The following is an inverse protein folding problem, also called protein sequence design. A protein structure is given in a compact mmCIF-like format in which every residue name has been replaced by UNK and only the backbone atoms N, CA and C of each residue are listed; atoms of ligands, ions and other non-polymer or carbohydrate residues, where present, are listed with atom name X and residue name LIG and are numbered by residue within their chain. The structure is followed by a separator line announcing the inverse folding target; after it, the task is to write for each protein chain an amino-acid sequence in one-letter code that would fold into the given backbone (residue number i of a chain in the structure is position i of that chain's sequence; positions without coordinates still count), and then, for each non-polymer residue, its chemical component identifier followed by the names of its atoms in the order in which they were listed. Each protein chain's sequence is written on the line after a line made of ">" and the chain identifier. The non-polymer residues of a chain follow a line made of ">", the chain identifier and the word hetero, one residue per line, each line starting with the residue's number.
data_IF_164422461476
#
_entry.id   IF_164422461476
#
_cell.length_a   1.000
_cell.length_b   1.000
_cell.length_c   1.000
_cell.angle_alpha   90.00
_cell.angle_beta   90.00
_cell.angle_gamma   90.00
#
_symmetry.space_group_name_H-M   'P 1'
#
loop_
_entity.id
_entity.type
_entity.pdbx_description
1 polymer ?
#
# COMPACT_ATOMS: atom_id res chain seq x y z
N UNK A 1 2.69 -22.66 32.29
CA UNK A 1 1.04 -23.02 32.20
C UNK A 1 1.21 -22.11 30.77
N UNK A 2 0.78 -22.94 29.58
CA UNK A 2 1.12 -21.84 28.55
C UNK A 2 -0.56 -21.59 28.25
N UNK A 3 -0.50 -20.42 27.95
CA UNK A 3 -1.99 -20.05 27.18
C UNK A 3 -1.90 -20.63 25.87
N UNK A 4 -2.87 -21.57 25.44
CA UNK A 4 -3.30 -21.87 24.67
C UNK A 4 -4.11 -21.17 23.67
N UNK A 5 -3.54 -20.16 22.88
CA UNK A 5 -4.11 -18.59 22.70
C UNK A 5 -4.61 -19.32 21.23
N UNK A 6 -5.70 -19.41 20.80
CA UNK A 6 -6.68 -19.55 19.58
C UNK A 6 -6.07 -19.59 18.58
N UNK A 7 -5.81 -20.32 17.25
CA UNK A 7 -4.83 -19.43 16.11
C UNK A 7 -5.77 -18.51 15.27
N UNK A 8 -7.00 -18.30 15.40
CA UNK A 8 -7.11 -17.36 14.86
C UNK A 8 -6.84 -15.54 15.77
N UNK A 9 -6.66 -15.78 16.80
CA UNK A 9 -6.34 -15.06 18.09
C UNK A 9 -4.73 -14.80 17.88
N UNK A 10 -4.15 -15.55 17.70
CA UNK A 10 -2.86 -15.34 17.34
C UNK A 10 -2.36 -14.63 16.22
N UNK A 11 -2.72 -14.83 15.61
CA UNK A 11 -3.03 -14.61 13.56
C UNK A 11 -3.08 -13.04 13.89
N UNK A 12 -4.36 -12.95 14.60
CA UNK A 12 -5.02 -11.17 14.80
C UNK A 12 -3.71 -10.42 15.43
N UNK A 13 -3.33 -10.87 16.76
CA UNK A 13 -2.48 -10.29 17.57
C UNK A 13 -1.42 -10.26 16.83
N UNK A 14 -0.46 -11.19 16.20
CA UNK A 14 0.79 -11.01 15.46
C UNK A 14 0.68 -9.70 14.41
N UNK A 15 -0.38 -9.68 13.52
CA UNK A 15 -0.83 -8.50 12.91
C UNK A 15 -1.14 -7.20 13.40
N UNK A 16 -1.33 -6.82 14.63
CA UNK A 16 -1.65 -6.06 15.47
C UNK A 16 -0.60 -5.67 16.23
N UNK A 17 0.32 -6.25 16.33
CA UNK A 17 1.54 -5.47 17.04
C UNK A 17 2.41 -5.45 15.88
N UNK A 18 2.68 -5.62 15.61
CA UNK A 18 3.61 -5.49 13.92
C UNK A 18 3.11 -4.44 13.51
N UNK A 19 1.69 -3.79 13.24
CA UNK A 19 1.21 -3.03 12.65
C UNK A 19 0.81 -1.84 13.82
N UNK A 20 0.91 -1.97 15.04
CA UNK A 20 1.10 -0.66 16.46
C UNK A 20 2.06 -0.30 16.47
N UNK A 21 3.25 -1.75 16.72
CA UNK A 21 5.23 -0.97 16.38
C UNK A 21 5.94 -0.51 15.09
N UNK A 22 4.74 -0.81 14.13
CA UNK A 22 5.43 -0.34 12.81
C UNK A 22 5.57 1.43 12.38
N UNK A 23 6.15 2.19 13.38
CA UNK A 23 6.66 3.03 12.51
C UNK A 23 7.66 3.33 12.12
N UNK A 24 7.38 4.14 10.77
CA UNK A 24 8.96 4.19 10.07
C UNK A 24 8.08 3.48 8.41
N UNK A 25 6.38 3.65 8.05
CA UNK A 25 6.13 3.05 7.06
C UNK A 25 6.53 1.43 6.76
N UNK A 26 6.54 1.02 5.40
CA UNK A 26 6.49 -0.45 4.78
C UNK A 26 8.12 -1.04 5.43
N UNK A 27 8.98 -0.13 5.01
CA UNK A 27 9.84 -0.87 5.28
C UNK A 27 10.40 -1.14 6.90
N UNK A 28 9.74 0.04 7.68
CA UNK A 28 10.04 -0.40 8.92
C UNK A 28 8.63 -1.90 9.78
N UNK A 29 7.87 -1.75 9.06
CA UNK A 29 6.05 -2.58 9.21
C UNK A 29 7.49 -4.36 9.14
N UNK A 30 8.16 -4.58 7.56
CA UNK A 30 8.37 -5.98 7.33
C UNK A 30 9.36 -6.51 8.48
N UNK A 31 10.29 -5.93 9.01
CA UNK A 31 10.65 -7.02 9.97
C UNK A 31 10.22 -7.15 11.10
N UNK A 32 9.52 -6.80 11.37
CA UNK A 32 8.41 -6.96 12.92
C UNK A 32 7.25 -7.46 12.45
N UNK A 33 6.83 -7.80 11.19
CA UNK A 33 6.10 -8.76 10.50
C UNK A 33 6.95 -10.01 11.03
N UNK A 34 8.48 -9.98 9.79
CA UNK A 34 9.12 -10.97 9.82
C UNK A 34 9.58 -11.59 11.38
N UNK A 35 9.57 -10.74 12.54
CA UNK A 35 9.52 -11.32 14.03
C UNK A 35 8.69 -12.26 13.99
N UNK A 36 7.86 -11.98 14.07
CA UNK A 36 6.18 -12.25 14.43
C UNK A 36 6.19 -13.83 13.74
N UNK A 37 6.15 -13.63 12.22
CA UNK A 37 5.82 -14.71 11.76
C UNK A 37 6.79 -15.76 11.34
N UNK A 38 7.72 -15.75 11.71
CA UNK A 38 8.77 -16.18 11.50
C UNK A 38 9.88 -16.73 12.95
N UNK A 39 10.22 -15.63 13.48
CA UNK A 39 10.72 -16.37 14.96
C UNK A 39 10.12 -16.64 15.65
N UNK A 40 8.48 -15.80 16.05
CA UNK A 40 7.62 -16.21 17.13
C UNK A 40 7.04 -17.03 16.97
N UNK A 41 6.19 -17.08 15.85
CA UNK A 41 5.19 -18.55 15.86
C UNK A 41 5.52 -19.11 15.01
N UNK A 42 6.71 -19.34 13.83
CA UNK A 42 7.30 -20.09 13.36
C UNK A 42 6.27 -20.55 11.98
N UNK A 43 5.65 -20.02 11.60
CA UNK A 43 4.23 -20.34 10.50
C UNK A 43 5.15 -20.52 8.81
N UNK A 44 6.24 -19.66 8.96
CA UNK A 44 6.85 -19.73 7.81
C UNK A 44 8.12 -19.47 7.84
N UNK A 45 9.21 -20.30 7.13
CA UNK A 45 10.32 -20.34 7.37
C UNK A 45 11.52 -19.05 6.38
N UNK A 46 12.87 -19.20 6.74
CA UNK A 46 13.28 -17.64 5.88
C UNK A 46 13.35 -17.80 4.08
N UNK A 47 12.45 -18.74 3.22
CA UNK A 47 12.97 -18.69 2.18
C UNK A 47 11.61 -18.60 1.73
N UNK A 48 10.40 -19.01 2.43
CA UNK A 48 9.02 -19.13 2.54
C UNK A 48 8.98 -17.53 2.19
N UNK A 49 9.36 -16.62 3.58
CA UNK A 49 8.94 -15.44 3.86
C UNK A 49 9.82 -14.47 2.32
N UNK A 50 11.02 -14.64 2.62
CA UNK A 50 11.62 -13.97 1.12
C UNK A 50 10.79 -14.00 0.07
N UNK A 51 10.22 -15.03 -0.20
CA UNK A 51 9.39 -15.34 -1.57
C UNK A 51 8.02 -14.91 -1.32
N UNK A 52 7.15 -14.86 -0.78
CA UNK A 52 5.92 -13.89 -0.21
C UNK A 52 6.27 -12.61 -0.10
N UNK A 53 7.49 -12.24 0.35
CA UNK A 53 7.68 -10.41 0.41
C UNK A 53 8.26 -10.23 -1.06
N UNK A 54 8.94 -11.02 -2.05
CA UNK A 54 9.26 -11.56 -3.36
C UNK A 54 8.13 -10.89 -4.41
N UNK A 55 6.83 -11.89 -4.20
CA UNK A 55 5.44 -11.99 -5.09
C UNK A 55 4.71 -10.58 -3.91
N UNK A 56 4.46 -10.31 -2.93
CA UNK A 56 4.05 -8.99 -2.48
C UNK A 56 4.88 -8.10 -3.30
N UNK A 57 5.43 -7.39 -3.06
CA UNK A 57 6.42 -6.29 -4.23
C UNK A 57 5.64 -6.62 -5.78
N UNK A 58 5.85 -7.59 -6.16
CA UNK A 58 5.32 -7.83 -8.00
C UNK A 58 3.72 -7.26 -7.86
N UNK A 59 3.31 -7.27 -7.16
CA UNK A 59 1.57 -7.14 -6.61
C UNK A 59 1.70 -5.39 -6.48
N UNK A 60 0.78 -4.68 -7.07
CA UNK A 60 0.18 -3.23 -6.56
C UNK A 60 -0.14 -3.01 -5.60
N UNK A 61 -0.02 -2.14 -4.67
CA UNK A 61 -0.64 -1.96 -3.02
C UNK A 61 0.06 -2.12 -1.92
N UNK A 62 -0.61 -2.13 -1.02
CA UNK A 62 0.67 -1.75 0.06
C UNK A 62 0.69 -3.56 0.49
N UNK A 63 2.56 -3.66 0.80
CA UNK A 63 2.58 -4.62 1.04
C UNK A 63 2.36 -5.20 2.52
N UNK A 64 2.19 -4.55 3.59
CA UNK A 64 1.84 -4.78 4.16
C UNK A 64 0.52 -5.36 4.71
N UNK A 65 -0.63 -5.30 3.92
CA UNK A 65 -2.11 -5.93 3.75
C UNK A 65 -1.99 -7.11 2.68
N UNK A 66 -0.92 -7.33 1.28
CA UNK A 66 -0.71 -8.32 1.00
C UNK A 66 -0.39 -9.89 1.53
N UNK A 67 1.13 -9.38 2.83
CA UNK A 67 1.34 -10.22 4.02
C UNK A 67 0.76 -10.54 4.57
N UNK A 68 -0.38 -9.92 5.04
CA UNK A 68 -1.59 -10.08 6.30
C UNK A 68 -2.39 -11.22 5.38
N UNK A 69 -2.50 -10.76 4.47
CA UNK A 69 -3.44 -12.05 3.93
C UNK A 69 -3.05 -13.22 3.41
N UNK A 70 -1.79 -12.77 3.04
CA UNK A 70 -1.40 -14.41 2.47
C UNK A 70 -1.39 -14.96 3.56
N UNK A 71 -0.41 -14.87 4.92
CA UNK A 71 0.13 -15.29 5.68
C UNK A 71 -0.79 -16.10 6.75
N UNK A 72 -2.23 -14.95 6.70
CA UNK A 72 -3.57 -15.38 7.74
C UNK A 72 -4.14 -16.20 7.09
N UNK A 73 -4.68 -16.65 5.51
CA UNK A 73 -5.05 -17.56 4.61
C UNK A 73 -4.48 -18.71 4.57
N UNK A 74 -2.67 -18.65 4.85
CA UNK A 74 -2.12 -20.17 4.88
C UNK A 74 -1.92 -20.33 5.87
N UNK A 75 -2.02 -19.79 7.51
CA UNK A 75 -2.13 -20.23 8.73
C UNK A 75 -3.69 -21.13 9.27
N UNK A 76 -4.63 -20.36 8.51
CA UNK A 76 -5.93 -20.57 9.02
C UNK A 76 -6.88 -20.41 7.95
N UNK A 77 -6.78 -20.66 7.14
CA UNK A 77 -7.90 -20.49 5.64
C UNK A 77 -8.30 -19.39 5.77
N UNK A 78 -9.25 -18.74 5.06
CA UNK A 78 -10.87 -17.64 5.36
C UNK A 78 -10.44 -16.77 6.71
N UNK A 79 -10.70 -17.63 8.01
CA UNK A 79 -10.90 -16.78 9.42
C UNK A 79 -9.50 -16.16 9.48
N UNK A 80 -8.54 -16.91 9.38
CA UNK A 80 -7.22 -16.82 9.40
C UNK A 80 -6.77 -14.80 8.36
N UNK A 81 -7.01 -15.20 7.02
CA UNK A 81 -6.65 -14.47 6.23
C UNK A 81 -7.99 -13.07 6.59
N UNK A 82 -9.15 -12.79 7.39
CA UNK A 82 -10.09 -12.05 8.12
C UNK A 82 -9.43 -11.71 9.16
N UNK A 83 -8.83 -12.45 9.61
CA UNK A 83 -8.11 -12.31 11.30
C UNK A 83 -6.35 -11.20 11.22
N UNK A 84 -5.96 -11.62 10.01
CA UNK A 84 -4.53 -10.96 9.87
C UNK A 84 -5.30 -9.32 9.15
N UNK A 85 -5.78 -9.28 8.31
CA UNK A 85 -6.23 -8.06 7.38
C UNK A 85 -6.98 -6.96 8.90
N UNK A 86 -7.83 -7.62 9.82
CA UNK A 86 -8.20 -6.80 10.93
C UNK A 86 -7.38 -6.37 11.88
N UNK A 87 -6.58 -7.43 12.18
CA UNK A 87 -5.30 -6.80 13.11
C UNK A 87 -4.41 -6.08 12.39
N UNK A 88 -4.53 -5.72 11.23
CA UNK A 88 -3.45 -4.82 9.77
C UNK A 88 -4.10 -3.55 9.82
N UNK A 89 -5.29 -3.66 9.65
CA UNK A 89 -6.57 -2.40 9.05
C UNK A 89 -7.04 -1.37 10.27
N UNK A 90 -7.73 -2.51 11.19
CA UNK A 90 -8.57 -1.67 12.45
C UNK A 90 -7.75 -0.79 13.21
N UNK A 91 -6.47 -1.17 13.58
CA UNK A 91 -5.98 -0.21 14.76
C UNK A 91 -5.55 0.80 14.04
N UNK A 92 -5.44 0.70 12.50
CA UNK A 92 -4.90 2.78 11.70
C UNK A 92 -5.79 3.44 11.50
N UNK A 93 -7.20 2.25 10.98
CA UNK A 93 -8.79 2.80 10.81
C UNK A 93 -9.28 3.83 12.14
N UNK A 94 -8.95 3.22 13.26
CA UNK A 94 -9.11 3.43 14.43
C UNK A 94 -8.77 5.03 15.09
N UNK A 95 -7.42 4.68 15.08
CA UNK A 95 -6.53 5.79 15.09
C UNK A 95 -6.87 7.17 14.48
N UNK A 96 -7.56 6.47 12.71
CA UNK A 96 -7.49 7.85 11.98
C UNK A 96 -8.70 8.43 12.80
N UNK A 97 -9.83 8.11 12.66
CA UNK A 97 -10.77 8.25 13.04
C UNK A 97 -11.28 9.15 14.03
N UNK A 98 -10.22 8.52 15.29
CA UNK A 98 -9.96 9.36 16.51
C UNK A 98 -9.55 10.52 16.57
N UNK A 99 -8.23 10.14 15.69
CA UNK A 99 -7.48 11.83 15.47
C UNK A 99 -8.33 13.17 14.25
N UNK A 100 -9.15 12.15 13.37
CA UNK A 100 -10.02 13.31 12.93
C UNK A 100 -10.97 13.83 13.53
N UNK A 101 -11.59 13.19 14.46
CA UNK A 101 -12.68 13.94 15.86
C UNK A 101 -12.23 14.82 16.25
N UNK A 102 -11.22 14.12 16.57
CA UNK A 102 -10.02 15.53 17.58
C UNK A 102 -9.59 16.72 16.58
N UNK A 103 -9.26 16.67 15.51
CA UNK A 103 -8.81 18.11 14.35
C UNK A 103 -10.32 18.53 14.22
N UNK A 104 -11.41 17.69 14.05
CA UNK A 104 -12.82 18.56 13.70
C UNK A 104 -13.17 19.32 15.33
N UNK A 105 -12.81 18.73 16.18
CA UNK A 105 -13.04 19.50 17.34
C UNK A 105 -12.32 20.50 17.58
N UNK A 106 -10.91 20.64 17.34
CA UNK A 106 -10.18 22.18 17.14
C UNK A 106 -10.47 22.79 16.13
N UNK A 107 -11.03 22.36 14.67
CA UNK A 107 -10.94 23.21 13.45
C UNK A 107 -11.15 24.78 13.45
N UNK A 108 -11.65 25.10 14.31
CA UNK A 108 -12.22 26.55 14.17
C UNK A 108 -10.40 27.21 15.24
N UNK A 109 -9.16 26.95 15.35
CA UNK A 109 -8.54 27.35 16.18
C UNK A 109 -7.96 27.66 14.85
N UNK A 110 -7.09 28.61 14.66
CA UNK A 110 -6.25 29.39 13.81
C UNK A 110 -5.15 28.95 13.79
N UNK A 111 -4.53 27.94 14.76
CA UNK A 111 -3.51 27.00 14.88
C UNK A 111 -3.64 25.73 13.65
N UNK A 112 -4.72 25.19 13.88
CA UNK A 112 -5.01 24.03 13.77
C UNK A 112 -5.44 24.25 12.14
N UNK A 113 -6.11 24.94 11.54
CA UNK A 113 -6.49 25.97 10.45
C UNK A 113 -5.23 26.09 9.74
N UNK A 114 -4.13 26.71 10.16
CA UNK A 114 -3.30 26.77 9.75
C UNK A 114 -1.92 25.40 9.54
N UNK A 115 -1.79 24.75 10.21
CA UNK A 115 -1.49 23.19 10.25
C UNK A 115 -2.00 22.36 9.08
N UNK A 116 -3.13 22.43 9.17
CA UNK A 116 -4.02 21.54 8.04
C UNK A 116 -4.03 22.52 6.48
N UNK A 117 -3.82 23.67 6.22
CA UNK A 117 -3.66 24.43 5.28
C UNK A 117 -2.39 24.26 4.79
N UNK A 118 -1.07 24.20 5.58
CA UNK A 118 0.56 23.87 5.08
C UNK A 118 0.57 22.24 4.56
N UNK A 119 -0.44 21.46 5.15
CA UNK A 119 -0.06 20.07 4.39
C UNK A 119 -0.87 20.00 3.22
N UNK A 120 -1.64 20.84 2.48
CA UNK A 120 -1.86 20.50 1.21
C UNK A 120 -0.78 21.25 -0.04
N UNK A 121 -0.44 22.09 -0.02
CA UNK A 121 1.17 22.76 -0.84
C UNK A 121 2.01 21.21 -0.83
N UNK A 122 2.40 20.75 0.18
CA UNK A 122 3.25 19.68 0.58
C UNK A 122 3.39 18.62 -0.19
N UNK A 123 1.47 17.78 0.29
CA UNK A 123 0.74 17.24 -0.69
C UNK A 123 1.11 17.15 -2.65
N UNK A 124 0.68 18.35 -2.42
CA UNK A 124 0.61 18.89 -3.92
C UNK A 124 2.80 18.59 -4.78
N UNK A 125 3.68 19.35 -3.88
CA UNK A 125 4.69 18.99 -4.52
C UNK A 125 5.41 17.76 -4.26
N UNK A 126 4.45 16.53 -2.99
CA UNK A 126 5.10 15.31 -3.29
C UNK A 126 4.25 14.40 -4.47
N UNK A 127 2.84 14.89 -4.74
CA UNK A 127 2.54 14.16 -6.22
C UNK A 127 3.30 15.14 -7.16
N UNK A 128 3.74 16.24 -7.56
CA UNK A 128 4.46 16.66 -8.61
C UNK A 128 5.65 16.05 -8.49
N UNK A 129 6.46 16.07 -7.68
CA UNK A 129 7.67 15.07 -7.60
C UNK A 129 7.40 13.40 -8.39
N UNK A 130 6.28 12.91 -7.71
CA UNK A 130 6.47 11.71 -8.05
C UNK A 130 5.83 11.05 -9.51
N UNK A 131 4.93 12.35 -10.25
CA UNK A 131 4.65 12.56 -11.33
C UNK A 131 5.97 12.59 -12.19
N UNK A 132 6.70 13.75 -11.86
CA UNK A 132 8.12 13.93 -12.64
C UNK A 132 8.76 12.70 -12.99
N UNK A 133 9.12 11.99 -11.81
CA UNK A 133 9.77 11.02 -11.73
C UNK A 133 9.34 9.75 -12.34
N UNK A 134 8.08 9.39 -12.51
CA UNK A 134 7.43 8.16 -13.20
C UNK A 134 7.53 8.79 -14.82
N UNK A 135 6.84 10.25 -14.62
CA UNK A 135 7.48 10.83 -16.26
C UNK A 135 9.15 10.17 -16.99
N UNK A 136 9.87 10.43 -16.03
CA UNK A 136 11.45 10.27 -16.43
C UNK A 136 11.69 9.13 -16.87
N UNK A 137 10.98 8.01 -15.79
CA UNK A 137 11.13 6.57 -16.06
C UNK A 137 10.12 6.40 -17.11
N UNK A 138 9.38 6.37 -17.67
CA UNK A 138 8.20 6.39 -18.70
C UNK A 138 9.38 6.59 -20.27
N UNK A 139 9.60 8.07 -19.99
CA UNK A 139 10.64 8.31 -21.03
C UNK A 139 11.96 7.93 -21.39
N UNK A 140 12.53 7.46 -20.20
CA UNK A 140 14.02 6.11 -20.42
C UNK A 140 13.41 5.29 -20.98
N UNK A 141 12.04 4.47 -20.85
CA UNK A 141 12.26 3.13 -20.98
C UNK A 141 11.33 2.91 -22.57
N UNK A 142 10.68 3.96 -22.75
CA UNK A 142 9.71 3.45 -23.98
C UNK A 142 10.01 4.89 -25.06
N UNK A 143 11.14 5.92 -24.68
CA UNK A 143 11.31 6.79 -25.83
C UNK A 143 10.77 7.75 -25.60
N UNK A 144 10.77 8.97 -25.99
CA UNK A 144 9.72 10.72 -26.15
C UNK A 144 8.76 10.53 -26.81
N UNK A 145 8.86 9.49 -27.89
CA UNK A 145 7.79 9.81 -29.06
C UNK A 145 6.58 9.27 -28.02
N UNK A 146 6.30 7.78 -27.41
CA UNK A 146 5.59 7.22 -27.29
C UNK A 146 5.11 7.42 -26.02
N UNK A 147 5.51 8.20 -25.29
CA UNK A 147 5.34 8.46 -23.42
C UNK A 147 4.97 9.78 -23.68
N UNK A 148 5.18 10.65 -24.42
CA UNK A 148 3.99 12.19 -24.85
C UNK A 148 2.78 11.91 -25.93
N UNK A 149 3.23 10.99 -26.34
CA UNK A 149 1.93 10.48 -27.49
C UNK A 149 1.13 9.63 -25.90
N UNK A 150 1.05 9.09 -25.33
CA UNK A 150 0.23 8.24 -24.55
C UNK A 150 -0.07 9.01 -22.86
N UNK A 151 1.10 9.97 -22.71
CA UNK A 151 0.37 11.29 -21.77
C UNK A 151 -0.72 12.28 -22.45
N UNK A 152 -0.22 12.82 -23.69
CA UNK A 152 -1.36 13.69 -24.00
C UNK A 152 -2.52 12.59 -24.34
N UNK A 153 -2.89 11.56 -24.88
CA UNK A 153 -4.00 10.62 -25.28
C UNK A 153 -4.71 10.58 -23.59
N UNK A 154 -4.08 10.18 -22.58
CA UNK A 154 -4.48 9.40 -21.41
C UNK A 154 -5.09 11.36 -20.54
N UNK A 155 -4.55 12.21 -21.02
CA UNK A 155 -4.87 13.48 -20.49
C UNK A 155 -6.12 14.34 -21.50
N UNK A 156 -6.28 13.89 -22.58
CA UNK A 156 -7.67 14.21 -23.33
C UNK A 156 -8.24 12.98 -22.69
N UNK A 157 -8.60 12.18 -22.79
CA UNK A 157 -9.33 10.58 -22.30
C UNK A 157 -9.92 10.64 -20.74
N UNK A 158 -9.23 11.30 -19.80
CA UNK A 158 -9.58 11.69 -18.36
C UNK A 158 -10.11 13.26 -18.09
N UNK A 159 -9.64 14.06 -18.66
CA UNK A 159 -9.52 15.45 -18.49
C UNK A 159 -11.27 15.97 -19.59
N UNK A 160 -11.27 15.92 -21.32
CA UNK A 160 -11.96 15.98 -21.48
C UNK A 160 -13.17 15.19 -21.57
N UNK A 161 -12.68 13.62 -21.98
CA UNK A 161 -13.93 12.72 -22.04
C UNK A 161 -14.37 11.52 -20.77
N UNK A 162 -14.14 12.28 -20.09
CA UNK A 162 -14.02 12.00 -18.22
C UNK A 162 -14.35 9.94 -18.16
N UNK A 163 -13.01 9.88 -19.45
CA UNK A 163 -13.26 8.07 -19.17
C UNK A 163 -12.80 7.72 -18.21
N UNK A 164 -13.13 6.72 -17.53
CA UNK A 164 -12.32 5.63 -16.31
C UNK A 164 -10.94 5.39 -16.38
N UNK A 165 -10.19 5.99 -15.47
CA UNK A 165 -8.80 5.20 -15.53
C UNK A 165 -8.32 3.99 -15.57
N UNK A 166 -9.31 2.88 -15.20
CA UNK A 166 -8.86 2.03 -15.65
C UNK A 166 -8.84 1.41 -17.35
N UNK A 167 -9.76 1.88 -17.99
CA UNK A 167 -10.12 2.03 -19.25
C UNK A 167 -8.52 2.71 -19.89
N UNK A 168 -8.14 3.51 -19.44
CA UNK A 168 -7.23 4.05 -20.26
C UNK A 168 -5.93 3.71 -19.93
N UNK A 169 -5.64 2.83 -18.35
CA UNK A 169 -4.17 1.99 -18.00
C UNK A 169 -4.57 0.35 -19.26
N UNK A 170 -5.89 -0.19 -19.47
CA UNK A 170 -5.81 -1.10 -20.04
C UNK A 170 -5.36 -0.74 -21.16
N UNK A 171 -5.81 0.28 -21.96
CA UNK A 171 -5.55 0.70 -23.42
C UNK A 171 -3.94 1.07 -23.54
N UNK A 172 -3.39 1.49 -22.18
CA UNK A 172 -1.93 1.94 -22.29
C UNK A 172 -0.90 0.76 -22.56
N UNK A 173 -1.33 -0.30 -21.66
CA UNK A 173 -0.68 -1.70 -21.61
C UNK A 173 -0.66 -2.41 -22.65
N UNK A 174 -2.27 -2.17 -23.42
CA UNK A 174 -2.46 -3.00 -24.73
C UNK A 174 -1.45 -2.81 -25.72
N UNK A 175 -1.36 -0.72 -25.86
CA UNK A 175 -0.48 -0.37 -26.25
C UNK A 175 0.80 -0.82 -26.44
N UNK A 176 1.39 -0.40 -25.05
CA UNK A 176 2.98 -0.94 -25.22
C UNK A 176 3.18 -2.48 -25.20
N UNK A 177 2.41 -3.52 -25.28
CA UNK A 177 2.82 -4.57 -25.52
C UNK A 177 2.41 -5.42 -26.91
N UNK A 178 1.61 -3.82 -28.04
CA UNK A 178 2.08 -4.69 -28.93
C UNK A 178 2.96 -3.79 -29.96
N UNK A 179 3.27 -2.58 -29.43
CA UNK A 179 3.90 -1.82 -30.60
C UNK A 179 5.69 -1.41 -29.35
N UNK A 180 5.79 -1.64 -28.66
CA UNK A 180 6.93 -1.55 -27.84
C UNK A 180 7.71 -2.89 -27.51
N UNK A 181 8.78 -3.09 -28.74
CA UNK A 181 9.38 -4.65 -28.44
C UNK A 181 10.00 -4.73 -27.38
N UNK A 182 9.87 -6.05 -26.46
CA UNK A 182 10.27 -6.58 -25.65
C UNK A 182 11.80 -6.42 -25.97
N UNK A 183 12.61 -5.26 -25.99
CA UNK A 183 14.30 -5.50 -25.96
C UNK A 183 14.49 -5.50 -24.47
#
# INVERSE_FOLDING_TARGET
>A
MGIIIPIGVAVFLAFFIANILGYGGGPASIPLMYDQIVTRFGWLDNTEFSQMLALGNSLPGPIATKIAAYVGYDVYGWPGFLAALAGTIIPSAVALIYLLKILRKYKQSPIVKGMSLLVQPVIAIMMLLLTWNMAADAVGSIGYIHSIFIAGLAFLALGKFKIHPAFVIILAFAYGGFIIPLT
#
